data_IF_947875252200
#
_entry.id   IF_947875252200
#
_cell.length_a   1.000
_cell.length_b   1.000
_cell.length_c   1.000
_cell.angle_alpha   90.00
_cell.angle_beta   90.00
_cell.angle_gamma   90.00
#
_symmetry.space_group_name_H-M   'P 1'
#
loop_
_entity.id
_entity.type
_entity.pdbx_description
1 polymer ?
#
# COMPACT_ATOMS: atom_id res chain seq x y z
N UNK A 1 -24.04 -29.67 -44.17
CA UNK A 1 -23.79 -28.14 -43.21
C UNK A 1 -24.58 -28.28 -41.86
N UNK A 2 -23.65 -28.25 -41.12
CA UNK A 2 -24.16 -28.24 -39.41
C UNK A 2 -24.94 -26.86 -38.87
N UNK A 3 -26.10 -26.88 -38.82
CA UNK A 3 -26.74 -25.42 -38.25
C UNK A 3 -25.93 -24.91 -37.47
N UNK A 4 -25.04 -23.52 -37.70
CA UNK A 4 -24.63 -22.63 -37.10
C UNK A 4 -25.08 -22.16 -36.03
N UNK A 5 -25.45 -22.83 -34.77
CA UNK A 5 -26.28 -22.11 -33.58
C UNK A 5 -25.14 -20.96 -32.96
N UNK A 6 -25.75 -19.79 -33.35
CA UNK A 6 -24.98 -18.65 -32.70
C UNK A 6 -25.60 -18.56 -31.13
N UNK A 7 -26.67 -18.89 -30.69
CA UNK A 7 -26.87 -18.57 -29.20
C UNK A 7 -25.85 -19.73 -28.51
N UNK A 8 -26.00 -20.74 -29.13
CA UNK A 8 -25.07 -21.45 -28.42
C UNK A 8 -23.25 -21.07 -27.75
N UNK A 9 -23.09 -20.39 -28.96
CA UNK A 9 -21.41 -19.82 -29.12
C UNK A 9 -21.29 -18.75 -28.43
N UNK A 10 -22.25 -18.11 -28.44
CA UNK A 10 -22.26 -16.82 -27.44
C UNK A 10 -22.25 -17.58 -25.80
N UNK A 11 -23.26 -18.14 -25.59
CA UNK A 11 -22.96 -18.93 -24.22
C UNK A 11 -21.90 -19.70 -23.68
N UNK A 12 -21.28 -20.33 -24.32
CA UNK A 12 -20.03 -20.87 -24.55
C UNK A 12 -19.18 -19.79 -24.28
N UNK A 13 -18.88 -18.70 -24.84
CA UNK A 13 -17.90 -17.39 -24.92
C UNK A 13 -18.04 -17.08 -23.96
N UNK A 14 -19.74 -16.74 -23.23
CA UNK A 14 -19.71 -15.90 -21.88
C UNK A 14 -19.20 -16.90 -20.60
N UNK A 15 -19.46 -18.51 -21.16
CA UNK A 15 -18.96 -19.14 -19.85
C UNK A 15 -17.13 -19.37 -19.44
N UNK A 16 -16.40 -19.21 -20.85
CA UNK A 16 -14.93 -18.79 -21.04
C UNK A 16 -14.48 -17.43 -20.56
N UNK A 17 -15.24 -16.43 -20.92
CA UNK A 17 -14.92 -15.45 -20.26
C UNK A 17 -15.20 -15.65 -18.62
N UNK A 18 -16.13 -15.95 -18.20
CA UNK A 18 -16.20 -16.29 -16.81
C UNK A 18 -14.87 -16.88 -16.01
N UNK A 19 -14.93 -18.42 -16.95
CA UNK A 19 -13.45 -18.75 -16.17
C UNK A 19 -12.26 -18.08 -16.50
N UNK A 20 -11.68 -17.48 -17.35
CA UNK A 20 -10.62 -16.69 -17.91
C UNK A 20 -10.76 -15.60 -16.49
N UNK A 21 -11.77 -14.71 -16.48
CA UNK A 21 -11.77 -13.58 -15.57
C UNK A 21 -11.43 -14.35 -14.10
N UNK A 22 -11.93 -15.27 -13.52
CA UNK A 22 -12.09 -15.90 -12.11
C UNK A 22 -10.30 -16.18 -12.58
N UNK A 23 -9.74 -17.00 -13.13
CA UNK A 23 -8.60 -17.36 -13.21
C UNK A 23 -7.05 -16.03 -12.94
N UNK A 24 -7.65 -15.33 -13.37
CA UNK A 24 -6.75 -13.47 -13.47
C UNK A 24 -6.91 -13.06 -12.52
N UNK A 25 -8.11 -13.10 -11.31
CA UNK A 25 -8.57 -12.60 -9.91
C UNK A 25 -7.82 -13.55 -9.04
N UNK A 26 -7.81 -15.25 -9.44
CA UNK A 26 -7.23 -16.27 -8.36
C UNK A 26 -5.78 -15.83 -8.88
N UNK A 27 -5.14 -15.54 -9.74
CA UNK A 27 -3.66 -15.14 -9.96
C UNK A 27 -3.07 -14.19 -9.00
N UNK A 28 -3.76 -13.17 -9.48
CA UNK A 28 -3.88 -12.16 -8.73
C UNK A 28 -3.91 -11.83 -7.06
N UNK A 29 -4.64 -12.28 -6.56
CA UNK A 29 -4.42 -12.90 -4.97
C UNK A 29 -3.94 -13.36 -4.36
N UNK A 30 -3.52 -14.94 -5.20
CA UNK A 30 -2.42 -15.61 -4.81
C UNK A 30 -0.53 -14.84 -4.74
N UNK A 31 -0.56 -13.65 -6.03
CA UNK A 31 0.35 -12.43 -5.84
C UNK A 31 0.60 -12.07 -4.90
N UNK A 32 -0.94 -11.15 -4.64
CA UNK A 32 -0.94 -10.43 -3.65
C UNK A 32 -0.46 -11.50 -2.10
N UNK A 33 -0.89 -12.34 -1.93
CA UNK A 33 -0.51 -13.54 -0.61
C UNK A 33 1.23 -13.29 -0.56
N UNK A 34 1.57 -13.36 -1.42
CA UNK A 34 2.70 -13.92 -1.58
C UNK A 34 4.11 -13.17 -1.45
N UNK A 35 3.56 -11.79 -2.13
CA UNK A 35 3.95 -10.63 -1.41
C UNK A 35 3.56 -9.73 -0.23
N UNK A 36 2.39 -10.51 0.59
CA UNK A 36 2.43 -9.83 2.01
C UNK A 36 1.71 -8.40 1.84
N UNK A 37 0.89 -8.06 0.69
CA UNK A 37 0.54 -6.89 0.61
C UNK A 37 -1.12 -6.96 0.57
N UNK A 38 -1.67 -5.84 1.14
CA UNK A 38 -3.36 -6.09 1.58
C UNK A 38 -4.20 -6.17 0.60
N UNK A 39 -5.10 -7.04 0.89
CA UNK A 39 -6.02 -7.77 0.19
C UNK A 39 -7.20 -6.81 0.24
N UNK A 40 -7.71 -6.10 -0.90
CA UNK A 40 -9.04 -5.27 -1.05
C UNK A 40 -9.15 -4.88 -2.40
N UNK A 41 -10.55 -4.85 -2.60
CA UNK A 41 -11.09 -4.93 -3.67
C UNK A 41 -10.59 -4.03 -4.74
N UNK A 42 -9.82 -2.93 -4.33
CA UNK A 42 -9.23 -2.06 -5.40
C UNK A 42 -7.79 -2.52 -5.65
N UNK A 43 -6.96 -3.31 -4.83
CA UNK A 43 -5.51 -3.53 -5.07
C UNK A 43 -6.05 -4.75 -5.89
N UNK A 44 -6.89 -5.47 -5.59
CA UNK A 44 -7.23 -6.97 -6.40
C UNK A 44 -7.54 -6.00 -7.69
N UNK A 45 -8.71 -5.42 -7.86
CA UNK A 45 -8.88 -4.48 -9.43
C UNK A 45 -7.69 -4.52 -10.13
N UNK A 46 -6.88 -3.59 -9.56
CA UNK A 46 -5.57 -2.81 -10.23
C UNK A 46 -4.84 -4.16 -10.54
N UNK A 47 -4.99 -4.96 -9.75
CA UNK A 47 -3.59 -6.25 -10.21
C UNK A 47 -4.26 -7.38 -10.81
N UNK A 48 -5.47 -7.40 -11.06
CA UNK A 48 -5.84 -8.44 -11.91
C UNK A 48 -6.06 -7.86 -13.32
N UNK A 49 -6.24 -6.39 -13.69
CA UNK A 49 -6.96 -5.98 -14.46
C UNK A 49 -9.08 -5.77 -14.75
N UNK A 50 -9.08 -6.54 -13.75
CA UNK A 50 -10.45 -6.05 -13.84
C UNK A 50 -11.18 -5.53 -12.98
N UNK A 51 -12.34 -4.71 -13.43
CA UNK A 51 -12.73 -3.68 -13.01
C UNK A 51 -13.97 -4.23 -11.34
N UNK A 52 -13.61 -3.04 -10.80
CA UNK A 52 -15.23 -3.74 -9.48
C UNK A 52 -15.89 -4.31 -9.59
N UNK A 53 -16.90 -3.49 -10.31
CA UNK A 53 -18.02 -4.11 -10.79
C UNK A 53 -18.26 -5.31 -11.20
N UNK A 54 -17.29 -6.17 -11.44
CA UNK A 54 -16.97 -7.43 -12.10
C UNK A 54 -16.40 -8.34 -10.80
N UNK A 55 -15.56 -7.70 -9.91
CA UNK A 55 -15.20 -8.52 -8.70
C UNK A 55 -16.78 -8.35 -7.47
N UNK A 56 -17.63 -7.30 -7.71
CA UNK A 56 -18.50 -7.18 -6.75
C UNK A 56 -19.70 -8.35 -7.62
N UNK A 57 -19.84 -8.54 -8.46
CA UNK A 57 -21.28 -9.20 -8.98
C UNK A 57 -20.75 -10.50 -9.13
N UNK A 58 -19.77 -11.23 -8.86
CA UNK A 58 -19.15 -12.34 -8.75
C UNK A 58 -19.10 -12.71 -7.06
N UNK A 59 -20.26 -13.29 -6.81
CA UNK A 59 -20.39 -13.80 -5.10
C UNK A 59 -18.90 -14.42 -4.73
N UNK A 60 -18.66 -15.81 -5.42
CA UNK A 60 -17.57 -16.16 -5.21
C UNK A 60 -16.47 -15.37 -4.74
N UNK A 61 -15.90 -15.08 -5.75
CA UNK A 61 -15.13 -13.99 -5.76
C UNK A 61 -15.05 -12.81 -4.76
N UNK A 62 -16.33 -11.85 -4.62
CA UNK A 62 -16.68 -11.41 -3.33
C UNK A 62 -16.07 -11.73 -1.99
N UNK A 63 -16.77 -12.88 -1.73
CA UNK A 63 -16.60 -13.42 -0.22
C UNK A 63 -14.78 -13.93 -0.13
N UNK A 64 -14.44 -14.58 -1.48
CA UNK A 64 -13.50 -14.80 -1.13
C UNK A 64 -12.35 -13.66 -0.55
N UNK A 65 -12.37 -12.41 -1.28
CA UNK A 65 -11.74 -10.87 -1.35
C UNK A 65 -11.91 -10.54 0.00
N UNK A 66 -13.18 -10.56 0.61
CA UNK A 66 -13.73 -10.42 2.06
C UNK A 66 -13.22 -11.11 3.15
N UNK A 67 -13.06 -12.37 2.69
CA UNK A 67 -12.41 -13.22 3.70
C UNK A 67 -11.30 -12.79 4.26
N UNK A 68 -10.23 -13.09 2.83
CA UNK A 68 -9.00 -12.41 2.87
C UNK A 68 -8.62 -11.26 3.35
N UNK A 69 -9.41 -10.37 3.10
CA UNK A 69 -9.36 -8.94 3.64
C UNK A 69 -9.43 -9.24 5.48
N UNK A 70 -10.52 -9.75 5.85
CA UNK A 70 -10.32 -9.93 7.45
C UNK A 70 -9.79 -10.31 7.99
N UNK A 71 -8.82 -11.48 7.75
CA UNK A 71 -7.81 -12.16 7.88
C UNK A 71 -6.42 -11.68 7.73
N UNK A 72 -6.54 -10.14 7.07
CA UNK A 72 -5.00 -9.36 7.30
C UNK A 72 -5.60 -8.24 7.80
N UNK A 73 -6.34 -7.81 8.22
CA UNK A 73 -6.56 -6.67 9.00
C UNK A 73 -5.60 -6.62 9.88
N UNK A 74 -5.87 -7.21 10.43
CA UNK A 74 -4.74 -6.96 12.08
C UNK A 74 -3.38 -6.29 11.79
N UNK A 75 -2.57 -7.60 10.65
CA UNK A 75 -1.63 -7.69 10.11
C UNK A 75 -0.77 -5.99 9.69
N UNK A 76 -2.33 -5.61 8.63
CA UNK A 76 -2.13 -4.16 7.96
C UNK A 76 -2.23 -3.13 8.86
N UNK A 77 -2.98 -3.21 9.78
CA UNK A 77 -3.46 -2.24 11.01
C UNK A 77 -2.36 -1.96 11.61
N UNK A 78 -1.64 -3.14 11.95
CA UNK A 78 -0.12 -2.69 12.74
C UNK A 78 0.89 -2.46 12.11
N UNK A 79 0.77 -2.63 10.62
CA UNK A 79 2.02 -2.22 9.90
C UNK A 79 1.97 -0.26 9.28
N UNK A 80 1.01 0.07 9.05
CA UNK A 80 0.31 1.49 8.99
C UNK A 80 0.24 2.19 9.92
N UNK A 81 0.42 2.01 11.14
CA UNK A 81 0.29 2.32 12.46
C UNK A 81 2.46 2.30 12.81
N UNK A 82 2.70 1.83 12.20
CA UNK A 82 4.71 1.48 12.85
C UNK A 82 5.42 2.63 11.75
N UNK A 83 4.73 2.53 10.51
CA UNK A 83 5.19 3.69 9.26
C UNK A 83 5.02 4.72 9.79
N UNK A 84 4.09 5.33 10.26
CA UNK A 84 3.70 7.00 10.18
C UNK A 84 4.29 7.24 11.45
N UNK A 85 4.64 6.37 12.67
CA UNK A 85 5.48 6.50 13.47
C UNK A 85 6.53 7.02 13.75
N UNK A 86 7.28 5.87 12.57
CA UNK A 86 8.79 6.01 12.24
C UNK A 86 8.87 6.99 11.30
N UNK A 87 8.64 7.18 10.48
CA UNK A 87 8.18 8.51 9.66
C UNK A 87 8.35 9.92 10.52
N UNK A 88 7.40 10.18 11.95
CA UNK A 88 7.33 11.09 12.78
C UNK A 88 8.58 11.08 13.45
N UNK A 89 9.24 9.72 14.02
CA UNK A 89 10.51 9.68 15.09
C UNK A 89 11.49 10.53 13.79
N UNK A 90 11.24 10.13 12.53
CA UNK A 90 12.68 10.42 11.86
C UNK A 90 12.95 11.86 11.44
N UNK A 91 11.48 12.66 11.69
CA UNK A 91 11.37 14.01 11.61
C UNK A 91 11.88 14.57 12.63
N UNK A 92 11.70 13.60 14.00
CA UNK A 92 11.84 14.83 15.11
C UNK A 92 13.56 14.49 15.51
N UNK A 93 13.84 13.39 14.90
CA UNK A 93 15.15 13.44 15.17
C UNK A 93 16.15 14.25 13.92
N UNK A 94 15.90 14.56 13.04
CA UNK A 94 16.47 15.73 12.25
C UNK A 94 16.37 16.62 12.90
N UNK A 95 15.08 17.29 13.53
CA UNK A 95 14.88 18.63 14.04
C UNK A 95 15.12 19.38 15.30
N UNK A 96 15.78 18.09 16.09
CA UNK A 96 16.52 17.71 17.58
C UNK A 96 17.68 17.98 17.05
N UNK A 97 18.80 17.30 16.03
CA UNK A 97 20.00 17.35 15.50
C UNK A 97 19.68 18.51 15.16
N UNK A 98 19.12 19.65 14.41
CA UNK A 98 19.79 20.29 13.74
C UNK A 98 19.29 21.70 14.83
N UNK A 99 18.74 21.87 15.90
CA UNK A 99 18.31 22.18 16.51
C UNK A 99 19.80 22.30 17.79
N UNK A 100 20.40 21.39 18.32
CA UNK A 100 21.97 20.98 19.09
C UNK A 100 22.77 21.43 18.57
N UNK A 101 22.97 21.65 17.01
CA UNK A 101 23.55 22.36 16.29
C UNK A 101 23.89 23.55 15.86
N UNK A 102 22.56 24.37 16.35
CA UNK A 102 22.23 25.57 16.47
C UNK A 102 23.00 26.30 17.61
N UNK A 103 22.43 25.53 18.68
CA UNK A 103 22.58 25.71 19.91
C UNK A 103 24.33 25.40 20.41
N UNK A 104 24.97 24.96 19.31
CA UNK A 104 26.24 24.68 19.78
C UNK A 104 27.30 25.90 18.94
N UNK A 105 26.74 26.28 18.10
CA UNK A 105 27.07 27.25 17.02
C UNK A 105 27.19 28.78 17.58
N UNK A 106 25.45 29.17 18.62
CA UNK A 106 25.55 30.29 19.22
C UNK A 106 26.25 29.99 20.37
N UNK A 107 26.15 29.30 21.16
CA UNK A 107 27.32 29.19 22.73
C UNK A 107 28.95 29.70 22.17
N UNK A 108 29.61 28.58 20.52
CA UNK A 108 30.52 28.96 20.48
C UNK A 108 31.43 30.71 20.19
N UNK A 109 29.75 31.20 19.18
CA UNK A 109 29.77 32.49 19.00
C UNK A 109 29.93 33.23 20.05
N UNK A 110 29.20 33.00 21.03
CA UNK A 110 28.99 33.83 22.36
C UNK A 110 30.81 33.93 23.19
N UNK A 111 31.15 32.47 23.15
CA UNK A 111 32.60 32.55 23.90
C UNK A 111 33.55 33.58 22.99
N UNK A 112 33.60 33.23 21.45
CA UNK A 112 34.45 34.57 20.82
C UNK A 112 33.71 35.59 21.33
N UNK A 113 33.21 36.03 21.06
CA UNK A 113 32.52 37.56 21.64
C UNK A 113 33.55 38.14 23.19
N UNK A 114 33.10 37.42 24.04
CA UNK A 114 33.61 36.83 25.45
C UNK A 114 34.82 37.77 25.61
N UNK A 115 35.49 36.56 24.47
CA UNK A 115 37.77 36.20 24.26
C UNK A 115 37.94 38.02 23.90
N UNK A 116 36.84 38.36 22.70
CA UNK A 116 37.40 39.86 22.18
C UNK A 116 37.41 40.97 23.01
N UNK A 117 35.99 40.26 24.05
CA UNK A 117 35.95 41.86 24.85
C UNK A 117 37.05 41.62 26.29
N UNK A 118 37.33 40.53 26.53
CA UNK A 118 39.05 40.31 27.63
C UNK A 118 39.82 41.04 26.62
N UNK A 119 39.82 40.38 25.52
CA UNK A 119 41.66 40.72 25.33
C UNK A 119 41.57 42.24 24.73
N UNK A 120 40.54 43.24 25.03
CA UNK A 120 40.62 44.86 24.50
C UNK A 120 40.49 45.33 25.81
N UNK A 121 40.45 45.13 27.20
CA UNK A 121 40.79 45.52 28.68
C UNK A 121 42.44 45.28 28.79
#
# INVERSE_FOLDING_TARGET
>A
MEKFNRQEQLKQLHAERKVKTEKKVNKAINDLIQKNEEINFNIVSKHSKVSKATLYNNNKIRKRIEKLREQSKEIFVHKNKSDGKDALISSLKRKVSSLEKEKKVLKDEINTLYNKIYENI
#
